data_IF_718356205989
#
_entry.id   IF_718356205989
#
_cell.length_a   1.000
_cell.length_b   1.000
_cell.length_c   1.000
_cell.angle_alpha   90.00
_cell.angle_beta   90.00
_cell.angle_gamma   90.00
#
_symmetry.space_group_name_H-M   'P 1'
#
loop_
_entity.id
_entity.type
_entity.pdbx_description
1 polymer ?
#
# COMPACT_ATOMS: atom_id res chain seq x y z
N UNK A 1 4.15 -0.82 -10.03
CA UNK A 1 4.51 -0.52 -8.92
C UNK A 1 5.73 0.53 -8.87
N UNK A 2 5.10 1.95 -8.09
CA UNK A 2 6.68 3.31 -8.43
C UNK A 2 6.77 3.08 -7.02
N UNK A 3 7.30 2.11 -6.12
CA UNK A 3 8.00 2.39 -5.01
C UNK A 3 8.22 3.57 -4.03
N UNK A 4 6.80 3.67 -3.86
CA UNK A 4 6.80 5.17 -3.60
C UNK A 4 6.32 4.98 -1.84
N UNK A 5 6.97 5.31 -0.31
CA UNK A 5 6.54 4.85 0.60
C UNK A 5 4.81 5.44 0.44
N UNK A 6 3.64 5.36 1.42
CA UNK A 6 2.57 5.79 1.47
C UNK A 6 2.22 5.52 2.75
N UNK A 7 1.36 7.10 3.56
CA UNK A 7 0.47 6.79 4.34
C UNK A 7 -0.88 6.60 3.62
N UNK A 8 -1.43 5.49 4.06
CA UNK A 8 -2.84 4.65 3.30
C UNK A 8 -3.99 5.48 4.69
N UNK A 9 -4.76 6.10 4.26
CA UNK A 9 -6.32 6.30 5.03
C UNK A 9 -7.62 5.63 4.53
N UNK A 10 -7.90 4.35 4.83
CA UNK A 10 -8.96 3.88 4.50
C UNK A 10 -10.14 4.63 4.38
N UNK A 11 -11.27 4.76 3.32
CA UNK A 11 -12.48 4.97 3.95
C UNK A 11 -13.64 4.41 4.40
N UNK A 12 -14.30 4.27 5.10
CA UNK A 12 -15.40 3.66 5.61
C UNK A 12 -16.38 3.74 4.60
N UNK A 13 -16.39 3.41 3.47
CA UNK A 13 -17.27 3.03 2.24
C UNK A 13 -18.01 1.59 2.38
N UNK A 14 -18.97 2.04 3.08
CA UNK A 14 -19.81 0.42 3.09
C UNK A 14 -19.81 -0.61 1.71
N UNK A 15 -19.51 -1.65 2.25
CA UNK A 15 -19.32 -3.08 1.32
C UNK A 15 -17.92 -3.11 0.39
N UNK A 16 -17.00 -1.97 0.58
CA UNK A 16 -15.76 -2.14 0.11
C UNK A 16 -14.90 -1.90 1.59
N UNK A 17 -14.37 -3.09 1.22
CA UNK A 17 -12.60 -3.68 2.33
C UNK A 17 -11.66 -3.27 2.07
N UNK A 18 -11.57 -1.40 2.15
CA UNK A 18 -10.18 -0.72 1.84
C UNK A 18 -8.86 -1.26 2.51
N UNK A 19 -9.61 -1.30 3.83
CA UNK A 19 -8.51 -1.36 4.80
C UNK A 19 -7.46 -2.93 4.28
N UNK A 20 -8.34 -4.38 4.16
CA UNK A 20 -7.57 -5.15 3.77
C UNK A 20 -6.52 -5.03 2.78
N UNK A 21 -6.82 -3.87 1.24
CA UNK A 21 -5.95 -3.30 0.61
C UNK A 21 -5.16 -3.25 1.34
N UNK A 22 -4.79 -1.72 2.11
CA UNK A 22 -3.98 -1.08 2.49
C UNK A 22 -3.46 -2.12 4.13
N UNK A 23 -3.38 -2.76 4.12
CA UNK A 23 -2.95 -4.09 5.57
C UNK A 23 -1.62 -4.81 4.70
N UNK A 24 -2.03 -5.06 3.42
CA UNK A 24 -0.93 -5.61 2.79
C UNK A 24 0.62 -4.94 3.01
N UNK A 25 0.26 -3.97 2.25
CA UNK A 25 1.72 -2.91 2.12
C UNK A 25 2.04 -2.62 3.27
N UNK A 26 1.24 -2.34 4.59
CA UNK A 26 1.38 -2.05 5.76
C UNK A 26 2.20 -2.74 6.80
N UNK A 27 1.67 -4.21 6.30
CA UNK A 27 2.50 -5.43 6.74
C UNK A 27 4.04 -5.26 6.02
N UNK A 28 3.93 -5.45 4.78
CA UNK A 28 5.28 -5.26 4.39
C UNK A 28 6.04 -4.21 4.72
N UNK A 29 5.70 -3.39 5.45
CA UNK A 29 6.53 -2.22 5.58
C UNK A 29 6.80 -1.40 5.08
N UNK A 30 5.81 -1.12 3.60
CA UNK A 30 6.08 0.01 2.63
C UNK A 30 5.14 1.05 2.22
N UNK A 31 4.34 0.62 4.02
CA UNK A 31 3.21 1.60 4.15
C UNK A 31 2.67 1.99 5.62
N UNK A 32 2.09 3.35 6.03
CA UNK A 32 1.58 3.04 7.38
C UNK A 32 -0.07 3.33 7.12
N UNK A 33 -1.33 2.57 7.72
CA UNK A 33 -1.89 2.30 7.72
C UNK A 33 -2.69 3.41 8.90
N UNK A 34 -3.04 4.37 8.40
CA UNK A 34 -3.80 5.14 9.54
C UNK A 34 -5.65 4.81 9.28
N UNK A 35 -6.31 4.70 10.43
CA UNK A 35 -7.66 4.65 10.14
C UNK A 35 -8.13 5.47 10.08
N UNK A 36 -9.53 6.64 9.71
CA UNK A 36 -10.41 7.19 8.94
C UNK A 36 -10.69 8.04 10.21
N UNK A 37 -11.09 7.10 11.08
CA UNK A 37 -11.82 8.03 12.84
C UNK A 37 -10.49 8.27 13.58
N UNK A 38 -9.27 7.31 13.56
CA UNK A 38 -7.95 8.32 14.34
C UNK A 38 -7.10 9.16 13.48
N UNK A 39 -7.57 9.53 12.50
CA UNK A 39 -6.94 10.39 11.49
C UNK A 39 -7.32 11.75 11.95
N UNK A 40 -6.08 12.47 12.80
CA UNK A 40 -5.85 13.99 13.00
C UNK A 40 -4.72 14.57 12.37
N UNK A 41 -4.92 15.93 11.88
CA UNK A 41 -3.97 16.70 11.29
C UNK A 41 -2.36 16.53 12.23
N UNK A 42 -2.19 16.75 13.44
CA UNK A 42 -1.24 16.58 14.17
C UNK A 42 -0.63 14.79 13.75
N UNK A 43 -1.36 13.55 13.99
CA UNK A 43 -1.42 12.19 13.77
C UNK A 43 -0.84 12.07 12.07
N UNK A 44 -1.26 12.40 11.25
CA UNK A 44 -0.70 12.69 9.83
C UNK A 44 0.98 14.05 9.47
N UNK A 45 0.57 15.00 10.28
CA UNK A 45 1.72 15.74 9.98
C UNK A 45 2.68 14.83 10.83
N UNK A 46 2.82 14.51 11.93
CA UNK A 46 3.97 14.12 12.74
C UNK A 46 4.28 12.46 11.91
N UNK A 47 3.95 11.43 11.65
CA UNK A 47 3.70 10.05 10.90
C UNK A 47 4.45 10.68 9.69
N UNK A 48 4.06 11.68 9.01
CA UNK A 48 4.55 12.23 7.56
C UNK A 48 6.31 12.84 7.98
N UNK A 49 6.23 13.33 8.95
CA UNK A 49 7.30 14.38 9.26
C UNK A 49 8.69 12.77 9.64
N UNK A 50 8.03 11.99 10.27
CA UNK A 50 9.15 10.91 10.76
C UNK A 50 9.39 9.88 9.78
N UNK A 51 8.67 9.74 8.59
CA UNK A 51 8.76 9.03 7.70
C UNK A 51 9.97 10.00 6.60
N UNK A 52 9.81 11.13 6.03
CA UNK A 52 10.28 11.86 5.44
C UNK A 52 12.01 11.82 6.23
N UNK A 53 11.76 12.51 7.46
CA UNK A 53 13.47 12.51 7.98
C UNK A 53 13.89 11.35 8.33
N UNK A 54 13.52 9.90 7.93
CA UNK A 54 14.50 9.00 8.43
C UNK A 54 14.34 8.66 6.46
N UNK A 55 15.89 8.77 6.11
CA UNK A 55 16.28 8.18 4.65
C UNK A 55 16.56 6.50 5.02
N UNK A 56 16.67 5.67 6.18
CA UNK A 56 16.69 4.70 6.04
C UNK A 56 15.91 3.98 6.03
N UNK A 57 14.46 4.32 6.80
CA UNK A 57 13.36 3.66 6.76
C UNK A 57 12.76 4.35 5.47
N UNK A 58 12.95 5.62 4.60
CA UNK A 58 12.38 6.01 3.18
C UNK A 58 12.61 4.62 2.30
N UNK A 59 14.03 3.82 2.48
CA UNK A 59 14.68 3.19 1.34
C UNK A 59 14.20 2.18 1.93
N UNK A 60 14.17 1.36 3.09
CA UNK A 60 13.35 0.28 3.29
C UNK A 60 12.04 -0.06 3.03
N UNK A 61 10.95 1.16 3.22
CA UNK A 61 9.78 1.30 2.55
C UNK A 61 9.77 1.54 1.39
N UNK A 62 10.51 1.79 0.58
CA UNK A 62 10.33 1.75 -1.07
C UNK A 62 10.94 0.70 -1.14
N UNK A 63 11.52 -0.15 -1.18
CA UNK A 63 11.90 -1.55 -1.64
C UNK A 63 10.76 -2.47 -1.09
N UNK A 64 10.44 -2.47 -0.27
CA UNK A 64 9.11 -3.19 0.39
C UNK A 64 7.70 -2.89 -0.63
N UNK A 65 7.71 -1.77 -1.13
CA UNK A 65 6.60 -1.05 -2.44
C UNK A 65 7.42 -1.90 -3.60
N UNK A 66 8.22 -1.69 -3.70
CA UNK A 66 8.54 -2.59 -5.29
C UNK A 66 8.50 -4.18 -5.04
N UNK A 67 8.71 -4.77 -3.86
CA UNK A 67 8.27 -6.12 -3.30
C UNK A 67 6.85 -6.76 -3.82
N UNK A 68 5.95 -5.75 -3.73
CA UNK A 68 4.84 -5.62 -4.07
C UNK A 68 4.25 -6.23 -5.38
N UNK A 69 5.19 -5.18 -6.28
CA UNK A 69 4.61 -5.63 -7.52
C UNK A 69 4.26 -6.32 -8.34
N UNK A 70 3.56 -6.81 -9.03
CA UNK A 70 3.27 -7.89 -10.04
C UNK A 70 3.48 -7.36 -11.10
N UNK A 71 4.40 -7.00 -12.13
CA UNK A 71 4.45 -7.09 -13.44
C UNK A 71 4.10 -7.02 -14.45
N UNK A 72 3.93 -8.88 -14.77
CA UNK A 72 3.35 -9.79 -15.54
C UNK A 72 1.78 -9.85 -15.11
N UNK A 73 1.16 -9.10 -14.35
CA UNK A 73 -0.33 -9.05 -13.79
C UNK A 73 -1.02 -9.54 -15.27
N UNK A 74 -0.86 -8.79 -15.97
CA UNK A 74 -2.09 -8.50 -17.22
C UNK A 74 -1.86 -9.93 -18.16
N UNK A 75 -0.83 -9.99 -18.21
CA UNK A 75 -0.22 -11.99 -19.21
C UNK A 75 -0.78 -12.83 -17.98
N UNK A 76 -0.15 -12.85 -16.88
CA UNK A 76 -0.63 -13.91 -16.05
C UNK A 76 -2.58 -14.52 -15.97
N UNK A 77 -3.52 -12.95 -15.97
CA UNK A 77 -4.67 -13.06 -16.22
C UNK A 77 -5.12 -13.40 -17.35
N UNK A 78 -4.48 -13.24 -18.28
CA UNK A 78 -4.54 -13.43 -19.75
C UNK A 78 -4.76 -14.79 -19.81
N UNK A 79 -3.36 -15.38 -20.05
CA UNK A 79 -3.45 -16.80 -19.55
C UNK A 79 -4.56 -17.92 -18.96
N UNK A 80 -5.24 -17.05 -18.11
CA UNK A 80 -6.27 -17.83 -17.16
C UNK A 80 -7.41 -17.96 -17.90
N UNK A 81 -7.22 -17.08 -18.44
CA UNK A 81 -9.05 -16.57 -19.11
C UNK A 81 -9.21 -17.60 -20.59
N UNK A 82 -7.97 -17.46 -21.17
CA UNK A 82 -7.42 -18.43 -22.56
C UNK A 82 -7.61 -20.20 -22.62
N UNK A 83 -7.40 -20.58 -20.76
CA UNK A 83 -7.51 -21.44 -20.50
C UNK A 83 -9.48 -22.08 -20.20
N UNK A 84 -9.94 -20.96 -19.71
CA UNK A 84 -11.05 -21.38 -19.63
C UNK A 84 -12.10 -21.09 -21.18
N UNK A 85 -11.50 -20.95 -22.21
CA UNK A 85 -11.76 -21.05 -23.71
C UNK A 85 -11.60 -22.35 -24.41
N UNK A 86 -11.04 -23.31 -23.47
CA UNK A 86 -10.12 -24.64 -24.37
C UNK A 86 -11.65 -25.35 -23.55
#
# INVERSE_FOLDING_TARGET
ATGKPAILIPSLIKNIRQEDNARIPEQKGGAVLIREPECSAELLYNTAKSICGDTGRLRSMSSAMLSLGRPDAVDAIAAEILKLTK
#
